data_IF_078852450743
#
_entry.id   IF_078852450743
#
_cell.length_a   1.000
_cell.length_b   1.000
_cell.length_c   1.000
_cell.angle_alpha   90.00
_cell.angle_beta   90.00
_cell.angle_gamma   90.00
#
_symmetry.space_group_name_H-M   'P 1'
#
loop_
_entity.id
_entity.type
_entity.pdbx_description
1 polymer ?
#
# COMPACT_ATOMS: atom_id res chain seq x y z
N UNK A 1 -15.56 11.53 -4.65
CA UNK A 1 -14.79 10.21 -4.33
C UNK A 1 -14.11 10.50 -3.05
N UNK A 2 -14.23 9.22 -2.40
CA UNK A 2 -13.35 9.60 -0.70
C UNK A 2 -12.46 7.89 -0.85
N UNK A 3 -11.30 8.66 -0.58
CA UNK A 3 -10.04 7.35 -0.62
C UNK A 3 -9.74 7.53 1.24
N UNK A 4 -9.30 5.95 1.68
CA UNK A 4 -8.46 5.98 2.71
C UNK A 4 -7.64 4.85 2.76
N UNK A 5 -6.09 4.96 3.07
CA UNK A 5 -4.93 3.77 3.14
C UNK A 5 -5.16 2.83 4.19
N UNK A 6 -5.75 1.49 4.04
CA UNK A 6 -5.86 0.86 5.01
C UNK A 6 -4.34 -0.36 5.25
N UNK A 7 -3.88 -0.08 6.56
CA UNK A 7 -3.12 -1.07 6.88
C UNK A 7 -3.41 -1.90 8.05
N UNK A 8 -3.19 -3.23 7.48
CA UNK A 8 -3.56 -4.25 8.47
C UNK A 8 -2.19 -5.48 9.11
N UNK A 9 -2.22 -5.65 10.33
CA UNK A 9 -1.57 -6.38 10.43
C UNK A 9 -2.19 -7.20 11.71
N UNK A 10 -1.35 -8.44 12.25
CA UNK A 10 -1.43 -9.73 13.33
C UNK A 10 -0.96 -9.24 14.47
N UNK A 11 -0.94 -9.38 15.70
CA UNK A 11 -0.44 -9.40 16.53
C UNK A 11 -0.02 -11.21 16.93
N UNK A 12 1.02 -11.34 17.93
CA UNK A 12 1.36 -12.91 18.04
C UNK A 12 0.30 -13.24 18.58
N UNK A 13 -0.93 -12.88 19.41
CA UNK A 13 -1.88 -13.54 19.85
C UNK A 13 -3.16 -13.87 18.34
N UNK A 14 -3.02 -13.38 17.37
CA UNK A 14 -3.65 -13.90 16.09
C UNK A 14 -4.89 -12.65 16.29
N UNK A 15 -4.92 -11.33 17.45
CA UNK A 15 -5.43 -10.13 16.91
C UNK A 15 -5.19 -9.26 15.50
N UNK A 16 -6.22 -8.94 15.25
CA UNK A 16 -5.76 -8.31 14.01
C UNK A 16 -6.01 -6.60 14.46
N UNK A 17 -4.70 -5.78 13.74
CA UNK A 17 -4.96 -4.44 14.07
C UNK A 17 -4.92 -3.92 12.96
N UNK A 18 -5.52 -2.52 12.79
CA UNK A 18 -5.96 -1.94 11.64
C UNK A 18 -5.93 -0.38 11.83
N UNK A 19 -5.60 -0.10 10.76
CA UNK A 19 -4.71 1.90 11.06
C UNK A 19 -5.36 2.26 10.08
N UNK A 20 -5.88 3.35 9.74
CA UNK A 20 -6.69 3.62 8.55
C UNK A 20 -6.42 5.62 8.55
N UNK A 21 -5.55 5.65 7.37
CA UNK A 21 -5.61 7.15 7.28
C UNK A 21 -6.33 7.91 5.64
N UNK A 22 -6.79 8.64 6.11
CA UNK A 22 -8.11 9.74 5.03
C UNK A 22 -6.81 10.11 4.49
N UNK A 23 -7.17 10.17 2.61
CA UNK A 23 -7.09 10.75 1.73
C UNK A 23 -7.75 12.08 1.72
N UNK A 24 -6.75 13.22 1.28
CA UNK A 24 -7.32 14.46 1.24
C UNK A 24 -7.48 14.81 0.56
N UNK A 25 -8.59 15.16 -0.31
CA UNK A 25 -9.30 15.16 -1.69
C UNK A 25 -7.96 16.02 -2.69
N UNK A 26 -7.06 16.85 -2.23
CA UNK A 26 -5.54 17.22 -3.12
C UNK A 26 -5.06 16.41 -3.37
N UNK A 27 -5.11 15.07 -3.27
CA UNK A 27 -4.59 14.09 -3.10
C UNK A 27 -4.70 12.84 -3.84
N UNK A 28 -5.97 12.98 -4.14
CA UNK A 28 -6.99 11.53 -4.78
C UNK A 28 -6.57 11.59 -6.38
N UNK A 29 -6.26 12.58 -6.96
CA UNK A 29 -5.67 11.86 -8.41
C UNK A 29 -4.01 11.77 -8.25
N UNK A 30 -3.04 12.52 -7.30
CA UNK A 30 -1.97 11.57 -7.01
C UNK A 30 -1.88 9.95 -6.76
N UNK A 31 -2.77 9.95 -5.99
CA UNK A 31 -3.05 8.47 -5.53
C UNK A 31 -3.24 7.93 -6.85
N UNK A 32 -4.36 8.07 -7.10
CA UNK A 32 -4.68 6.97 -8.48
C UNK A 32 -3.96 7.00 -9.33
N UNK A 33 -3.12 8.28 -9.97
CA UNK A 33 -2.04 7.73 -10.97
C UNK A 33 -0.76 7.12 -10.16
N UNK A 34 -0.26 7.55 -9.38
CA UNK A 34 0.16 6.07 -8.21
C UNK A 34 0.17 4.75 -8.70
N UNK A 35 -0.86 4.37 -7.99
CA UNK A 35 -1.51 2.86 -8.40
C UNK A 35 -1.43 2.28 -9.15
N UNK A 36 -1.83 3.49 -10.24
CA UNK A 36 -2.18 2.75 -11.97
C UNK A 36 -0.43 2.89 -12.49
N UNK A 37 0.42 3.40 -12.32
CA UNK A 37 1.76 3.56 -12.38
C UNK A 37 2.59 2.10 -11.49
N UNK A 38 2.51 1.88 -10.53
CA UNK A 38 2.49 1.10 -9.86
C UNK A 38 2.04 -0.65 -10.02
N UNK A 39 0.77 -0.43 -10.71
CA UNK A 39 0.56 -1.85 -11.25
C UNK A 39 0.56 -1.85 -12.94
N UNK A 40 0.92 -0.49 -13.56
CA UNK A 40 1.24 -1.03 -14.73
C UNK A 40 2.32 -1.52 -15.06
N UNK A 41 3.70 -1.20 -14.25
CA UNK A 41 5.18 -1.32 -14.98
C UNK A 41 5.46 -2.57 -14.16
N UNK A 42 4.60 -3.43 -13.27
CA UNK A 42 4.43 -4.22 -12.08
C UNK A 42 6.19 -4.22 -11.04
N UNK A 43 6.53 -2.33 -10.85
CA UNK A 43 7.79 -2.38 -9.78
C UNK A 43 7.27 -2.14 -8.78
N UNK A 44 8.21 -2.15 -8.24
CA UNK A 44 7.84 -2.66 -6.46
C UNK A 44 8.13 -1.80 -5.96
N UNK A 45 6.89 -1.10 -4.64
CA UNK A 45 6.30 0.28 -4.08
C UNK A 45 6.90 0.34 -2.89
N UNK A 46 8.01 0.92 -2.91
CA UNK A 46 9.10 1.28 -1.40
C UNK A 46 7.81 1.90 -0.78
N UNK A 47 7.80 1.57 0.50
CA UNK A 47 7.15 1.93 1.78
C UNK A 47 8.31 2.92 2.64
N UNK A 48 7.97 3.75 3.23
CA UNK A 48 8.84 4.20 4.33
C UNK A 48 7.88 5.18 4.99
N UNK A 49 8.35 5.54 6.25
CA UNK A 49 7.92 6.37 7.27
C UNK A 49 8.42 7.47 6.86
N UNK A 50 8.27 8.65 6.63
CA UNK A 50 9.29 10.09 6.53
C UNK A 50 8.92 10.97 8.24
N UNK A 51 9.97 10.84 8.48
CA UNK A 51 9.70 12.19 10.44
C UNK A 51 10.15 13.17 9.15
N UNK A 52 9.28 14.50 9.91
CA UNK A 52 8.97 15.95 9.34
C UNK A 52 9.40 16.40 10.86
N UNK A 53 10.30 17.25 11.10
CA UNK A 53 10.60 17.79 12.08
C UNK A 53 10.96 19.62 11.47
N UNK A 54 10.86 20.89 12.35
CA UNK A 54 10.97 22.16 11.76
C UNK A 54 11.77 22.68 10.67
N UNK A 55 13.07 21.66 10.68
CA UNK A 55 14.39 21.84 9.87
C UNK A 55 14.91 20.53 8.99
N UNK A 56 13.97 19.19 9.10
CA UNK A 56 14.63 17.95 8.81
C UNK A 56 13.21 17.13 8.07
N UNK A 57 13.88 16.82 7.45
CA UNK A 57 13.45 15.53 6.97
C UNK A 57 13.96 14.47 6.65
N UNK A 58 13.62 12.98 7.14
CA UNK A 58 14.54 11.72 7.22
C UNK A 58 13.43 10.73 7.45
N UNK A 59 13.92 9.79 6.63
CA UNK A 59 13.27 8.70 6.32
C UNK A 59 13.56 8.15 7.72
N UNK A 60 12.24 7.55 8.15
CA UNK A 60 12.32 6.28 9.10
C UNK A 60 13.46 5.05 8.67
N UNK A 61 14.08 4.33 9.52
CA UNK A 61 14.72 3.13 9.63
C UNK A 61 13.79 1.78 9.21
N UNK A 62 12.36 1.92 9.31
CA UNK A 62 11.45 1.22 9.07
C UNK A 62 10.76 1.51 7.48
N UNK A 63 11.58 0.40 6.95
CA UNK A 63 11.38 0.24 5.12
C UNK A 63 10.43 -1.14 5.02
N UNK A 64 9.74 -0.98 3.78
CA UNK A 64 9.63 -2.71 3.02
C UNK A 64 9.38 -2.23 1.42
N UNK A 65 9.05 -3.09 1.04
CA UNK A 65 8.92 -2.91 -0.61
C UNK A 65 7.40 -4.17 -0.81
N UNK A 66 6.97 -3.78 -1.14
CA UNK A 66 5.70 -4.96 -1.70
C UNK A 66 5.47 -4.45 -3.31
N UNK A 67 4.66 -5.82 -4.28
CA UNK A 67 4.22 -5.75 -5.14
C UNK A 67 2.88 -5.34 -4.89
N UNK A 68 1.98 -4.56 -5.47
CA UNK A 68 0.55 -4.04 -5.50
C UNK A 68 0.22 -5.54 -6.23
N UNK A 69 -0.76 -5.62 -6.41
CA UNK A 69 -1.76 -6.82 -6.99
C UNK A 69 -3.28 -6.68 -6.82
N UNK A 70 -3.83 -7.02 -8.35
CA UNK A 70 -5.30 -6.88 -8.55
C UNK A 70 -6.19 -8.43 -7.88
N UNK A 71 -6.95 -7.91 -6.90
CA UNK A 71 -7.47 -9.22 -6.15
C UNK A 71 -8.79 -10.14 -7.12
N UNK A 72 -9.35 -8.77 -8.03
CA UNK A 72 -10.11 -9.81 -9.04
C UNK A 72 -9.34 -10.73 -10.32
N UNK A 73 -8.07 -10.30 -10.36
CA UNK A 73 -7.65 -11.28 -11.28
C UNK A 73 -6.60 -12.44 -10.75
N UNK A 74 -6.63 -12.56 -8.99
CA UNK A 74 -5.76 -13.59 -8.94
C UNK A 74 -6.82 -14.95 -8.73
N UNK A 75 -7.99 -14.70 -9.22
CA UNK A 75 -9.54 -16.11 -9.58
C UNK A 75 -9.05 -16.82 -10.19
N UNK A 76 -8.54 -16.12 -11.87
CA UNK A 76 -8.00 -16.89 -12.68
C UNK A 76 -6.91 -17.43 -12.89
N UNK A 77 -5.75 -17.18 -11.77
CA UNK A 77 -4.55 -18.32 -11.58
C UNK A 77 -4.43 -19.25 -11.33
N UNK A 78 -4.95 -19.28 -10.05
CA UNK A 78 -5.40 -20.63 -8.78
C UNK A 78 -5.92 -22.20 -9.86
N UNK A 79 -6.60 -21.86 -11.12
CA UNK A 79 -7.36 -22.85 -11.69
C UNK A 79 -6.41 -23.74 -12.17
N UNK A 80 -5.82 -22.74 -13.25
CA UNK A 80 -4.37 -23.32 -13.99
C UNK A 80 -3.58 -24.03 -13.72
N UNK A 81 -3.36 -24.42 -12.41
CA UNK A 81 -2.27 -25.07 -11.59
C UNK A 81 -2.86 -26.40 -10.71
N UNK A 82 -4.13 -26.59 -11.05
CA UNK A 82 -4.42 -27.87 -10.33
C UNK A 82 -5.45 -28.86 -11.48
N UNK A 83 -5.16 -28.50 -12.61
CA UNK A 83 -5.31 -29.72 -13.70
C UNK A 83 -4.15 -30.16 -14.35
#
# INVERSE_FOLDING_TARGET
>A
MKFRLVFETTTKNGKKVLLKFKVPPSKHLGLINFLKIAMEHGEEVNFAVEKISEDKKEFSKIKGKFLLTDEEVKSETEEIKKK
#
